data_IF_739246620961
#
_entry.id   IF_739246620961
#
_cell.length_a   1.000
_cell.length_b   1.000
_cell.length_c   1.000
_cell.angle_alpha   90.00
_cell.angle_beta   90.00
_cell.angle_gamma   90.00
#
_symmetry.space_group_name_H-M   'P 1'
#
loop_
_entity.id
_entity.type
_entity.pdbx_description
1 polymer ?
#
# COMPACT_ATOMS: atom_id res chain seq x y z
N UNK A 1 -16.37 52.28 55.90
CA UNK A 1 -15.48 52.30 54.79
C UNK A 1 -16.01 51.44 53.50
N UNK A 2 -16.54 51.10 52.23
CA UNK A 2 -17.28 49.59 51.31
C UNK A 2 -16.20 49.54 50.77
N UNK A 3 -15.66 49.06 50.38
CA UNK A 3 -14.62 48.80 49.03
C UNK A 3 -15.18 47.86 47.90
N UNK A 4 -15.91 48.68 47.05
CA UNK A 4 -16.87 47.90 45.98
C UNK A 4 -14.99 47.16 45.20
N UNK A 5 -16.03 45.71 45.11
CA UNK A 5 -14.85 45.02 43.81
C UNK A 5 -16.06 45.14 42.69
N UNK A 6 -14.95 45.28 41.61
CA UNK A 6 -15.35 45.14 40.50
C UNK A 6 -14.93 43.91 40.03
N UNK A 7 -16.39 43.11 39.91
CA UNK A 7 -16.12 42.22 38.72
C UNK A 7 -16.19 42.52 37.26
N UNK A 8 -14.80 42.02 36.51
CA UNK A 8 -14.91 41.89 35.51
C UNK A 8 -15.28 40.64 34.64
N UNK A 9 -16.39 40.44 33.82
CA UNK A 9 -16.92 39.33 32.99
C UNK A 9 -16.25 39.61 31.97
N UNK A 10 -15.35 38.87 32.12
CA UNK A 10 -14.64 38.61 30.80
C UNK A 10 -15.97 37.32 30.16
N UNK A 11 -16.33 37.64 28.81
CA UNK A 11 -17.06 36.87 27.62
C UNK A 11 -15.57 36.15 27.21
N UNK A 12 -15.78 35.05 27.12
CA UNK A 12 -14.96 34.34 26.33
C UNK A 12 -15.82 34.00 25.10
N UNK A 13 -15.85 34.54 23.91
CA UNK A 13 -15.99 34.13 22.54
C UNK A 13 -15.79 32.75 22.47
N UNK A 14 -16.36 31.93 22.77
CA UNK A 14 -16.00 30.25 22.05
C UNK A 14 -16.85 30.33 20.56
N UNK A 15 -15.55 30.69 19.90
CA UNK A 15 -15.92 30.73 18.08
C UNK A 15 -15.81 28.92 18.21
N UNK A 16 -17.49 28.10 17.87
CA UNK A 16 -17.46 27.32 17.23
C UNK A 16 -17.37 27.48 15.94
N UNK A 17 -15.78 26.86 15.67
CA UNK A 17 -14.99 26.62 14.25
C UNK A 17 -16.40 24.98 13.84
N UNK A 18 -17.39 25.20 13.22
CA UNK A 18 -18.05 24.79 12.31
C UNK A 18 -17.74 24.09 11.36
N UNK A 19 -17.00 22.83 11.68
CA UNK A 19 -16.15 21.97 10.96
C UNK A 19 -17.30 21.59 10.26
N UNK A 20 -18.53 22.25 8.66
CA UNK A 20 -19.01 21.04 8.22
C UNK A 20 -18.16 19.71 8.03
N UNK A 21 -18.84 19.10 8.61
CA UNK A 21 -18.87 17.09 8.25
C UNK A 21 -19.27 17.58 6.48
N UNK A 22 -19.10 17.72 5.67
CA UNK A 22 -19.46 17.42 4.29
C UNK A 22 -19.22 15.91 4.71
N UNK A 23 -20.20 15.63 4.65
CA UNK A 23 -20.07 13.53 4.27
C UNK A 23 -19.88 13.64 2.74
N UNK A 24 -18.12 13.26 2.90
CA UNK A 24 -18.20 13.01 1.64
C UNK A 24 -18.69 11.23 1.25
N UNK A 25 -19.65 10.93 0.66
CA UNK A 25 -20.30 10.45 0.04
C UNK A 25 -19.60 9.67 -0.65
N UNK A 26 -18.53 8.86 -0.08
CA UNK A 26 -17.17 8.29 -0.86
C UNK A 26 -18.02 7.50 -2.28
N UNK A 27 -17.26 8.50 -3.19
CA UNK A 27 -17.02 8.26 -4.79
C UNK A 27 -17.00 6.69 -4.71
N UNK A 28 -18.36 6.06 -5.26
CA UNK A 28 -17.67 4.62 -5.75
C UNK A 28 -16.64 4.35 -6.57
N UNK A 29 -15.73 3.60 -6.01
CA UNK A 29 -13.97 3.49 -6.55
C UNK A 29 -14.29 3.37 -7.94
N UNK A 30 -13.99 4.28 -8.82
CA UNK A 30 -13.95 3.41 -10.20
C UNK A 30 -12.22 3.23 -11.26
N UNK A 31 -12.30 2.43 -11.82
CA UNK A 31 -11.13 1.97 -12.59
C UNK A 31 -10.22 2.99 -12.65
N UNK A 32 -9.13 3.26 -12.49
CA UNK A 32 -8.06 4.31 -12.57
C UNK A 32 -7.06 3.33 -13.48
N UNK A 33 -6.67 3.85 -14.56
CA UNK A 33 -5.94 3.14 -15.72
C UNK A 33 -4.93 4.38 -15.52
N UNK A 34 -3.27 4.94 -15.51
CA UNK A 34 -2.86 5.95 -15.59
C UNK A 34 -3.28 6.36 -16.96
N UNK A 35 -3.75 7.83 -17.34
CA UNK A 35 -3.49 8.50 -18.31
C UNK A 35 -2.11 7.85 -19.48
N UNK A 36 -2.50 7.23 -20.49
CA UNK A 36 -1.21 7.03 -21.24
C UNK A 36 -0.61 5.85 -21.03
N UNK A 37 -0.91 5.15 -20.36
CA UNK A 37 -0.52 3.71 -19.97
C UNK A 37 -2.05 2.88 -20.35
N UNK A 38 -1.81 1.58 -21.47
CA UNK A 38 -2.88 0.65 -21.01
C UNK A 38 -2.43 -0.34 -20.34
N UNK A 39 -3.06 -1.15 -19.98
CA UNK A 39 -3.25 -2.61 -18.79
C UNK A 39 -1.93 -3.09 -19.51
N UNK A 40 -1.98 -3.31 -20.60
CA UNK A 40 -0.84 -4.33 -20.96
C UNK A 40 0.36 -3.83 -20.96
N UNK A 41 0.68 -2.33 -21.76
CA UNK A 41 2.27 -1.43 -20.53
C UNK A 41 2.50 -1.39 -18.80
N UNK A 42 1.18 -1.04 -18.71
CA UNK A 42 1.59 -1.54 -17.25
C UNK A 42 1.96 -2.99 -16.64
N UNK A 43 1.50 -3.95 -17.02
CA UNK A 43 2.05 -4.76 -16.93
C UNK A 43 3.46 -5.68 -17.46
N UNK A 44 3.86 -5.06 -18.48
CA UNK A 44 5.31 -4.88 -19.24
C UNK A 44 6.25 -4.55 -18.49
N UNK A 45 5.75 -3.19 -17.87
CA UNK A 45 6.20 -2.45 -17.30
C UNK A 45 6.99 -2.95 -15.15
N UNK A 46 5.56 -3.41 -14.89
CA UNK A 46 5.93 -3.62 -13.75
C UNK A 46 5.91 -5.65 -13.67
N UNK A 47 5.93 -6.20 -14.85
CA UNK A 47 5.95 -7.65 -14.75
C UNK A 47 5.16 -8.46 -14.26
N UNK A 48 3.70 -7.90 -14.23
CA UNK A 48 1.99 -8.43 -13.97
C UNK A 48 1.53 -8.65 -14.66
N UNK A 49 0.90 -10.01 -14.84
CA UNK A 49 -0.35 -10.11 -15.45
C UNK A 49 -1.40 -9.61 -14.73
N UNK A 50 -1.21 -9.78 -13.21
CA UNK A 50 -2.57 -9.54 -12.49
C UNK A 50 -3.14 -8.16 -13.06
N UNK A 51 -4.40 -8.59 -12.95
CA UNK A 51 -5.25 -7.17 -13.77
C UNK A 51 -5.91 -6.08 -12.40
N UNK A 52 -5.61 -6.95 -11.72
CA UNK A 52 -6.30 -6.19 -10.27
C UNK A 52 -5.37 -5.05 -10.11
N UNK A 53 -3.83 -5.39 -9.65
CA UNK A 53 -2.50 -4.51 -9.92
C UNK A 53 -2.70 -3.77 -10.78
N UNK A 54 -2.97 -3.94 -12.15
CA UNK A 54 -2.99 -3.26 -13.02
C UNK A 54 -4.03 -1.82 -13.43
N UNK A 55 -4.91 -2.31 -13.06
CA UNK A 55 -5.96 -1.35 -13.22
C UNK A 55 -6.18 -0.27 -11.92
N UNK A 56 -5.50 -0.81 -10.72
CA UNK A 56 -5.32 0.31 -9.50
C UNK A 56 -3.84 0.66 -9.28
N UNK A 57 -3.37 0.82 -10.29
CA UNK A 57 -2.13 1.55 -9.99
C UNK A 57 -2.43 2.83 -9.48
N UNK A 58 -3.41 4.04 -10.04
CA UNK A 58 -3.60 5.11 -9.90
C UNK A 58 -3.66 5.52 -8.35
N UNK A 59 -4.81 4.67 -8.05
CA UNK A 59 -4.54 4.42 -6.01
C UNK A 59 -3.57 4.51 -5.37
N UNK A 60 -3.20 2.93 -6.32
CA UNK A 60 -1.67 2.39 -5.67
C UNK A 60 -0.98 3.58 -5.11
N UNK A 61 -0.40 4.72 -6.36
CA UNK A 61 0.39 5.64 -6.36
C UNK A 61 0.23 7.06 -5.57
N UNK A 62 -1.25 6.74 -5.28
CA UNK A 62 -1.54 7.95 -4.92
C UNK A 62 -1.61 7.83 -2.70
N UNK A 63 -1.93 6.58 -2.97
CA UNK A 63 -1.79 5.93 -1.34
C UNK A 63 -0.35 6.19 -1.41
N UNK A 64 0.91 5.28 -2.00
CA UNK A 64 2.11 5.22 -1.57
C UNK A 64 2.60 7.09 -1.43
N UNK A 65 1.88 7.71 -2.35
CA UNK A 65 2.52 9.23 -2.12
C UNK A 65 2.48 9.73 -0.87
N UNK A 66 1.02 9.31 -0.58
CA UNK A 66 0.73 9.80 0.98
C UNK A 66 1.29 9.14 1.90
N UNK A 67 1.95 7.91 1.77
CA UNK A 67 2.31 7.06 3.04
C UNK A 67 4.18 7.27 2.97
N UNK A 68 5.24 7.73 1.74
CA UNK A 68 5.79 7.50 1.70
C UNK A 68 6.69 8.05 2.26
N UNK A 69 6.42 9.25 3.41
CA UNK A 69 7.14 9.80 4.64
C UNK A 69 8.68 10.25 4.43
N UNK A 70 8.52 9.96 5.97
CA UNK A 70 10.14 10.06 5.82
C UNK A 70 11.28 8.51 5.15
N UNK A 71 10.42 7.28 5.39
CA UNK A 71 11.31 6.41 4.23
C UNK A 71 12.00 6.97 3.10
N UNK A 72 11.97 7.24 2.57
CA UNK A 72 12.21 8.32 1.70
C UNK A 72 13.46 8.63 1.65
N UNK A 73 13.50 9.08 3.12
CA UNK A 73 14.85 9.62 3.68
C UNK A 73 16.22 8.59 4.12
N UNK A 74 15.75 7.16 4.29
CA UNK A 74 16.38 6.26 4.66
C UNK A 74 17.65 6.06 3.82
N UNK A 75 18.62 6.08 3.70
CA UNK A 75 20.03 5.72 2.85
C UNK A 75 19.86 4.40 2.56
N UNK A 76 20.06 3.41 4.16
CA UNK A 76 20.24 2.24 3.58
C UNK A 76 18.93 1.35 3.25
N UNK A 77 19.14 0.79 2.05
CA UNK A 77 18.12 0.03 1.33
C UNK A 77 17.38 -0.84 1.88
N UNK A 78 18.28 -1.51 2.69
CA UNK A 78 17.66 -2.65 3.61
C UNK A 78 16.62 -2.32 4.57
N UNK A 79 17.23 -1.23 5.33
CA UNK A 79 16.40 -0.11 6.04
C UNK A 79 15.11 0.33 5.94
N UNK A 80 15.29 1.00 4.50
CA UNK A 80 14.01 1.23 4.11
C UNK A 80 13.54 0.91 3.27
N UNK A 81 13.73 -0.55 2.67
CA UNK A 81 12.46 -1.81 2.24
C UNK A 81 11.62 -2.41 3.12
N UNK A 82 12.53 -2.39 4.39
CA UNK A 82 11.82 -2.63 5.37
C UNK A 82 10.93 -1.94 6.58
N UNK A 83 10.84 -0.91 5.79
CA UNK A 83 10.04 0.22 6.15
C UNK A 83 8.80 0.40 5.38
N UNK A 84 9.39 0.06 4.33
CA UNK A 84 7.72 -0.04 3.21
C UNK A 84 7.38 -1.05 3.82
N UNK A 85 7.57 -2.47 3.81
CA UNK A 85 6.82 -3.50 4.08
C UNK A 85 6.11 -3.54 5.33
N UNK A 86 6.86 -2.90 6.15
CA UNK A 86 6.26 -2.67 7.75
C UNK A 86 5.04 -1.53 7.39
N UNK A 87 5.20 -0.80 6.73
CA UNK A 87 4.51 0.57 6.46
C UNK A 87 3.06 -0.23 6.17
N UNK A 88 3.16 -1.28 5.18
CA UNK A 88 1.49 -1.67 4.43
C UNK A 88 1.12 -2.67 5.26
N UNK A 89 2.23 -3.47 6.12
CA UNK A 89 1.22 -4.82 6.83
C UNK A 89 0.78 -4.07 8.25
N UNK A 90 1.51 -2.55 8.96
CA UNK A 90 0.59 -1.89 9.72
C UNK A 90 -0.60 -1.28 9.22
N UNK A 91 -0.60 -1.05 7.89
CA UNK A 91 -1.96 -0.44 7.22
C UNK A 91 -2.92 -1.20 6.67
N UNK A 92 -2.21 -2.80 6.08
CA UNK A 92 -3.38 -3.67 5.84
C UNK A 92 -3.90 -5.24 7.49
N UNK A 93 -4.74 -5.38 6.76
CA UNK A 93 -4.92 -6.70 7.66
C UNK A 93 -5.61 -7.59 7.26
N UNK A 94 -5.05 -8.81 6.98
CA UNK A 94 -5.06 -9.99 5.79
C UNK A 94 -6.96 -10.23 5.75
N UNK A 95 -7.09 -10.73 5.15
CA UNK A 95 -8.42 -11.53 4.74
C UNK A 95 -8.71 -11.90 3.77
N UNK A 96 -8.63 -12.97 3.87
CA UNK A 96 -8.74 -14.48 2.55
C UNK A 96 -10.28 -14.15 1.99
N UNK A 97 -11.25 -13.53 2.74
CA UNK A 97 -12.45 -13.37 2.09
C UNK A 97 -12.92 -12.03 1.39
N UNK A 98 -11.94 -10.99 1.82
CA UNK A 98 -12.00 -9.74 0.83
C UNK A 98 -11.49 -9.57 0.02
N UNK A 99 -12.00 -10.24 -1.22
CA UNK A 99 -11.59 -10.19 -2.50
C UNK A 99 -12.63 -9.50 -3.35
N UNK A 100 -11.89 -7.83 -3.67
CA UNK A 100 -12.43 -6.72 -4.14
C UNK A 100 -11.92 -6.64 -5.73
N UNK A 101 -13.00 -6.19 -6.48
CA UNK A 101 -12.71 -5.95 -7.69
C UNK A 101 -11.76 -4.99 -8.03
N UNK A 102 -11.43 -3.75 -6.97
CA UNK A 102 -10.66 -2.82 -6.90
C UNK A 102 -9.93 -2.52 -5.72
N UNK A 103 -8.72 -2.22 -5.77
CA UNK A 103 -7.87 -2.23 -4.93
C UNK A 103 -7.99 -0.79 -3.92
N UNK A 104 -9.08 0.36 -4.91
CA UNK A 104 -9.53 1.53 -4.03
C UNK A 104 -10.60 0.76 -3.01
N UNK A 105 -10.79 -0.36 -2.86
CA UNK A 105 -11.76 -0.94 -1.66
C UNK A 105 -11.06 -1.25 -0.81
N UNK A 106 -9.62 -2.23 -0.76
CA UNK A 106 -8.86 -1.87 0.19
C UNK A 106 -8.29 -1.13 0.56
N UNK A 107 -8.08 0.29 0.31
CA UNK A 107 -7.03 1.20 0.43
C UNK A 107 -8.57 1.56 1.70
N UNK A 108 -9.86 2.14 1.06
CA UNK A 108 -10.51 2.38 2.19
C UNK A 108 -10.92 1.57 3.34
N UNK A 109 -10.40 0.65 3.41
CA UNK A 109 -11.14 -0.50 4.40
C UNK A 109 -9.93 -1.37 5.47
N UNK A 110 -8.55 -1.09 4.57
CA UNK A 110 -7.56 -1.30 5.49
C UNK A 110 -7.19 -3.10 5.27
N UNK A 111 -7.98 -3.77 4.66
CA UNK A 111 -8.41 -4.95 4.11
C UNK A 111 -7.82 -5.47 2.65
N UNK A 112 -6.96 -6.96 3.00
CA UNK A 112 -6.73 -7.43 2.01
C UNK A 112 -6.33 -8.58 1.22
N UNK A 113 -5.78 -9.01 0.41
CA UNK A 113 -5.00 -9.98 0.04
C UNK A 113 -3.95 -9.94 -0.39
N UNK A 114 -3.10 -11.21 -0.93
CA UNK A 114 -1.77 -11.11 -1.20
C UNK A 114 -1.06 -10.20 -2.18
N UNK A 115 -2.22 -9.77 -3.21
CA UNK A 115 -2.14 -9.25 -4.66
C UNK A 115 -2.08 -7.66 -3.96
N UNK A 116 -3.18 -7.29 -2.87
CA UNK A 116 -3.12 -5.68 -2.38
C UNK A 116 -2.11 -5.70 -1.36
N UNK A 117 -1.13 -7.13 -0.66
CA UNK A 117 -0.03 -6.41 -0.11
C UNK A 117 0.86 -6.34 -1.14
N UNK A 118 1.24 -6.66 -2.17
CA UNK A 118 2.12 -7.20 -3.35
C UNK A 118 1.71 -5.43 -3.83
N UNK A 119 0.46 -5.25 -4.08
CA UNK A 119 0.34 -3.96 -4.83
C UNK A 119 1.20 -3.12 -4.20
N UNK A 120 0.29 -2.50 -3.50
CA UNK A 120 1.03 -0.93 -1.97
C UNK A 120 2.63 -1.23 -1.89
N UNK A 121 3.33 -2.51 -1.79
CA UNK A 121 4.92 -2.29 -1.35
C UNK A 121 5.19 -2.54 -2.86
N UNK A 122 4.80 -2.75 -3.69
CA UNK A 122 5.16 -2.10 -5.03
C UNK A 122 5.15 -0.72 -5.26
N UNK A 123 4.18 0.28 -5.27
CA UNK A 123 4.03 1.52 -5.37
C UNK A 123 4.72 2.36 -4.39
N UNK A 124 5.08 1.91 -2.86
CA UNK A 124 5.90 2.65 -2.06
C UNK A 124 7.62 2.04 -2.68
N UNK A 125 7.74 0.75 -2.88
CA UNK A 125 8.73 0.48 -3.27
C UNK A 125 9.55 1.89 -4.70
N UNK A 126 8.53 1.77 -5.78
CA UNK A 126 8.59 2.81 -6.48
C UNK A 126 8.92 4.29 -6.46
N UNK A 127 7.74 4.55 -5.28
CA UNK A 127 8.20 5.81 -4.55
C UNK A 127 9.25 6.42 -3.64
N UNK A 128 9.77 5.32 -2.91
CA UNK A 128 10.96 5.69 -2.22
C UNK A 128 12.56 5.24 -3.07
N UNK A 129 12.34 4.49 -4.22
CA UNK A 129 13.64 4.58 -5.46
C UNK A 129 14.02 2.68 -4.84
N UNK A 130 13.52 1.77 -4.56
CA UNK A 130 13.72 0.46 -4.29
C UNK A 130 13.22 -0.25 -5.85
N UNK A 131 13.88 -0.86 -6.65
CA UNK A 131 13.60 -1.50 -7.43
C UNK A 131 13.09 -2.76 -7.28
N UNK A 132 11.52 -3.31 -8.00
CA UNK A 132 10.71 -4.47 -7.11
C UNK A 132 10.10 -4.56 -8.60
N UNK A 133 9.30 -5.85 -8.81
CA UNK A 133 8.94 -6.43 -9.60
C UNK A 133 7.91 -7.23 -9.25
N UNK A 134 6.69 -7.60 -9.70
CA UNK A 134 5.54 -8.71 -8.91
C UNK A 134 6.01 -10.11 -9.78
N UNK A 135 5.80 -11.13 -8.77
CA UNK A 135 6.28 -12.41 -8.91
C UNK A 135 5.30 -13.16 -8.39
N UNK A 136 4.13 -13.32 -9.55
CA UNK A 136 3.20 -14.22 -9.37
C UNK A 136 3.49 -15.66 -9.59
N UNK A 137 3.05 -16.65 -8.45
CA UNK A 137 2.80 -18.15 -8.61
C UNK A 137 2.01 -18.91 -8.11
N UNK A 138 2.32 -19.91 -7.52
CA UNK A 138 1.69 -20.89 -7.07
C UNK A 138 2.20 -21.13 -5.85
N UNK A 139 1.34 -21.00 -4.38
CA UNK A 139 1.99 -21.53 -2.82
C UNK A 139 0.67 -22.32 -2.79
N UNK A 140 1.05 -23.83 -2.58
CA UNK A 140 0.43 -24.99 -2.15
C UNK A 140 -1.03 -25.14 -2.72
N UNK A 141 -0.60 -24.79 -4.04
CA UNK A 141 -2.03 -25.08 -5.05
C UNK A 141 -2.65 -24.13 -5.35
N UNK A 142 -2.48 -23.09 -4.47
CA UNK A 142 -3.31 -21.56 -4.72
C UNK A 142 -2.42 -20.80 -5.34
N UNK A 143 -2.75 -19.93 -6.00
CA UNK A 143 -2.60 -18.34 -6.34
C UNK A 143 -1.92 -17.50 -5.88
N UNK A 144 -0.29 -17.11 -5.59
CA UNK A 144 -0.12 -16.03 -4.62
C UNK A 144 0.60 -15.28 -5.33
N UNK A 145 0.81 -13.79 -4.92
CA UNK A 145 1.25 -12.44 -5.48
C UNK A 145 2.23 -12.75 -4.64
N UNK A 146 3.72 -12.00 -5.04
CA UNK A 146 4.87 -11.88 -4.28
C UNK A 146 6.06 -10.86 -4.30
N UNK A 147 6.79 -10.28 -4.28
CA UNK A 147 7.95 -9.29 -4.79
C UNK A 147 8.88 -9.92 -5.38
N UNK A 148 10.03 -9.80 -6.14
CA UNK A 148 11.49 -9.67 -6.52
C UNK A 148 11.69 -7.86 -6.48
N UNK A 149 12.47 -7.49 -5.39
CA UNK A 149 13.33 -6.99 -5.14
C UNK A 149 14.68 -6.91 -4.96
N UNK A 150 15.87 -5.69 -5.85
CA UNK A 150 16.39 -5.49 -5.81
C UNK A 150 16.91 -4.60 -4.39
N UNK A 151 18.08 -5.04 -3.95
CA UNK A 151 18.53 -4.35 -2.42
C UNK A 151 19.88 -4.55 -2.71
N UNK A 152 20.52 -3.29 -2.77
CA UNK A 152 21.88 -3.25 -2.85
C UNK A 152 22.69 -3.96 -4.34
N UNK A 153 21.71 -3.91 -5.34
CA UNK A 153 22.29 -4.41 -6.68
C UNK A 153 21.85 -6.23 -6.52
N UNK A 154 21.54 -6.62 -5.34
CA UNK A 154 21.06 -8.12 -5.36
C UNK A 154 19.59 -8.90 -5.47
N UNK A 155 19.13 -9.47 -5.97
CA UNK A 155 17.51 -10.02 -5.79
C UNK A 155 17.32 -10.41 -4.97
N UNK A 156 15.96 -10.45 -4.33
CA UNK A 156 16.01 -11.19 -3.03
C UNK A 156 13.76 -11.40 -3.77
N UNK A 157 13.36 -12.47 -3.29
CA UNK A 157 11.73 -12.73 -3.26
C UNK A 157 11.30 -11.96 -1.73
N UNK A 158 10.72 -11.41 -1.88
CA UNK A 158 10.14 -10.66 -0.55
C UNK A 158 8.57 -11.23 -0.47
N UNK A 159 7.78 -11.36 0.59
CA UNK A 159 6.40 -12.09 0.55
C UNK A 159 5.67 -10.96 1.71
N UNK A 160 5.20 -10.02 1.61
CA UNK A 160 4.88 -8.85 2.79
C UNK A 160 3.87 -9.77 3.22
N UNK A 161 3.02 -10.39 2.68
CA UNK A 161 1.50 -11.22 3.33
C UNK A 161 2.28 -12.08 4.10
N UNK A 162 3.28 -13.18 4.14
CA UNK A 162 3.53 -13.96 4.65
C UNK A 162 4.89 -13.31 6.09
N UNK A 163 5.15 -12.53 5.60
CA UNK A 163 5.88 -11.23 6.56
C UNK A 163 4.96 -10.84 7.35
N UNK A 164 3.94 -10.25 7.14
CA UNK A 164 3.06 -9.74 8.43
C UNK A 164 2.38 -11.28 8.88
N UNK A 165 2.07 -12.57 8.53
CA UNK A 165 2.10 -13.35 9.42
C UNK A 165 3.08 -14.30 10.33
N UNK A 166 4.29 -13.58 10.08
CA UNK A 166 5.00 -14.26 10.78
C UNK A 166 5.85 -15.31 10.13
N UNK A 167 5.72 -16.10 9.03
CA UNK A 167 5.80 -16.95 8.47
C UNK A 167 7.44 -17.20 8.00
N UNK A 168 8.00 -15.62 7.54
CA UNK A 168 9.21 -15.20 6.65
C UNK A 168 9.38 -14.48 6.95
N UNK A 169 11.09 -13.76 7.11
CA UNK A 169 11.54 -12.28 7.56
C UNK A 169 10.85 -12.05 5.81
N UNK A 170 11.56 -10.12 6.11
CA UNK A 170 10.87 -9.11 5.19
C UNK A 170 11.88 -9.51 3.84
N UNK A 171 12.33 -10.47 3.50
CA UNK A 171 13.48 -10.98 2.24
C UNK A 171 13.30 -12.17 2.57
N UNK A 172 12.47 -12.96 1.56
CA UNK A 172 12.80 -14.24 1.92
C UNK A 172 11.69 -15.39 0.76
N UNK A 173 12.36 -16.29 0.46
CA UNK A 173 10.95 -17.23 -0.56
C UNK A 173 9.92 -18.16 0.47
N UNK A 174 8.79 -17.82 0.54
CA UNK A 174 7.54 -18.52 1.36
C UNK A 174 8.06 -20.11 1.01
N UNK A 175 8.17 -20.67 1.67
CA UNK A 175 8.31 -22.54 1.33
C UNK A 175 7.15 -22.76 0.62
N UNK A 176 7.15 -23.88 -0.63
CA UNK A 176 6.77 -24.42 -1.54
C UNK A 176 6.23 -23.42 -2.08
N UNK A 177 6.17 -21.97 -2.36
CA UNK A 177 6.32 -21.57 -3.56
C UNK A 177 6.88 -21.51 -4.71
N UNK A 178 6.12 -21.62 -5.62
CA UNK A 178 6.60 -21.96 -7.16
C UNK A 178 6.12 -21.08 -8.34
N UNK A 179 7.16 -19.72 -9.01
CA UNK A 179 7.02 -18.89 -9.59
C UNK A 179 6.25 -19.55 -10.56
N UNK A 180 5.15 -19.00 -11.03
CA UNK A 180 4.59 -18.91 -12.64
C UNK A 180 5.89 -18.95 -13.49
N UNK A 181 6.07 -19.66 -14.73
CA UNK A 181 6.35 -19.11 -16.01
C UNK A 181 5.33 -18.59 -16.88
N UNK A 182 4.52 -18.20 -16.64
CA UNK A 182 3.32 -17.57 -17.12
C UNK A 182 3.82 -16.15 -17.22
N UNK A 183 5.30 -16.25 -18.11
CA UNK A 183 6.01 -15.25 -18.71
C UNK A 183 5.79 -15.40 -20.29
N UNK A 184 4.98 -14.45 -21.06
CA UNK A 184 4.90 -14.22 -22.12
C UNK A 184 3.87 -15.47 -23.05
N UNK A 185 2.99 -15.39 -23.47
CA UNK A 185 2.51 -15.81 -25.00
C UNK A 185 2.04 -14.66 -25.43
#
# INVERSE_FOLDING_TARGET
MKKRILALAGMAATMIFGMSLTSFAAEEPKWIVPKGLSAGEYQSMYGTSDWYVCEGVAQCQAWAEANKGDIIGIQDEMTRYTAIVNKVCSFLTYDITYVQPHIAYTIRDGKGVCADYTALTLALCEKCGIKAVVSGGVLNGVEHDMLKVTINGVEYYSDPTNYDSGVVGVLGMTPRYREDSCGGG
#
